data_IF_826292426011
#
_entry.id   IF_826292426011
#
_cell.length_a   1.000
_cell.length_b   1.000
_cell.length_c   1.000
_cell.angle_alpha   90.00
_cell.angle_beta   90.00
_cell.angle_gamma   90.00
#
_symmetry.space_group_name_H-M   'P 1'
#
loop_
_entity.id
_entity.type
_entity.pdbx_description
1 polymer ?
#
# COMPACT_ATOMS: atom_id res chain seq x y z
N UNK A 1 3.09 16.66 21.66
CA UNK A 1 3.85 15.79 21.09
C UNK A 1 4.13 16.33 19.56
N UNK A 2 5.37 16.90 19.17
CA UNK A 2 5.75 17.39 17.78
C UNK A 2 5.33 16.41 17.18
N UNK A 3 4.89 17.17 15.87
CA UNK A 3 4.43 16.36 14.17
C UNK A 3 5.86 16.31 13.98
N UNK A 4 5.55 15.02 13.56
CA UNK A 4 6.45 14.73 12.28
C UNK A 4 5.86 14.99 10.78
N UNK A 5 7.54 16.07 10.60
CA UNK A 5 7.28 16.81 9.58
C UNK A 5 7.83 16.08 8.15
N UNK A 6 8.12 15.11 8.07
CA UNK A 6 8.69 14.39 6.90
C UNK A 6 6.99 14.23 5.66
N UNK A 7 7.40 14.18 4.62
CA UNK A 7 6.82 13.55 3.37
C UNK A 7 7.48 12.26 2.96
N UNK A 8 6.54 10.88 3.50
CA UNK A 8 6.40 9.79 2.25
C UNK A 8 6.63 10.36 1.50
N UNK A 9 7.22 9.58 -0.43
CA UNK A 9 7.07 9.99 -1.40
C UNK A 9 7.28 8.56 -1.88
N UNK A 10 6.00 8.39 -2.47
CA UNK A 10 5.57 6.38 -2.86
C UNK A 10 5.43 7.02 -4.23
N UNK A 11 6.50 5.74 -5.01
CA UNK A 11 5.40 5.69 -6.15
C UNK A 11 4.30 4.32 -6.27
N UNK A 12 3.23 4.99 -6.49
CA UNK A 12 1.95 4.25 -5.84
C UNK A 12 1.54 3.81 -7.66
N UNK A 13 1.10 2.31 -7.79
CA UNK A 13 0.52 1.71 -9.11
C UNK A 13 -1.02 1.38 -8.19
N UNK A 14 -1.83 1.51 -8.94
CA UNK A 14 -3.28 1.01 -8.47
C UNK A 14 -4.41 0.69 -9.58
N UNK A 15 -5.12 -0.04 -9.47
CA UNK A 15 -6.03 -0.88 -10.83
C UNK A 15 -7.15 0.55 -10.63
N UNK A 16 -7.80 1.27 -11.45
CA UNK A 16 -8.32 2.54 -11.59
C UNK A 16 -9.88 2.11 -11.61
N UNK A 17 -11.01 1.67 -10.99
CA UNK A 17 -12.22 1.23 -11.14
C UNK A 17 -13.54 2.33 -11.63
N UNK A 18 -12.79 3.85 -11.81
CA UNK A 18 -13.63 5.04 -12.28
C UNK A 18 -12.74 5.65 -13.32
N UNK A 19 -13.91 6.74 -14.10
CA UNK A 19 -12.90 7.77 -14.98
C UNK A 19 -12.71 8.88 -14.56
N UNK A 20 -12.03 9.71 -15.85
CA UNK A 20 -11.93 10.78 -15.78
C UNK A 20 -13.40 11.62 -16.35
N UNK A 21 -13.81 12.84 -16.01
CA UNK A 21 -14.91 13.34 -16.30
C UNK A 21 -15.51 13.61 -17.31
N UNK A 22 -14.72 13.25 -18.36
CA UNK A 22 -15.04 13.59 -19.78
C UNK A 22 -14.90 12.20 -20.60
N UNK A 23 -14.84 11.05 -19.94
CA UNK A 23 -14.39 9.19 -20.37
C UNK A 23 -16.02 8.51 -19.77
N UNK A 24 -16.61 8.13 -20.79
CA UNK A 24 -17.52 6.88 -19.96
C UNK A 24 -16.82 6.10 -18.99
N UNK A 25 -17.44 5.63 -18.02
CA UNK A 25 -17.41 4.80 -16.60
C UNK A 25 -17.88 3.56 -17.35
N UNK A 26 -17.42 3.14 -18.18
CA UNK A 26 -17.04 1.60 -18.88
C UNK A 26 -15.98 0.94 -18.22
N UNK A 27 -16.34 -0.40 -17.63
CA UNK A 27 -15.53 -1.24 -17.53
C UNK A 27 -14.03 -1.20 -18.06
N UNK A 28 -14.35 -1.14 -19.42
CA UNK A 28 -13.14 -1.23 -20.87
C UNK A 28 -11.59 0.04 -21.02
N UNK A 29 -12.66 1.08 -19.97
CA UNK A 29 -12.28 2.34 -19.44
C UNK A 29 -11.07 2.05 -18.36
N UNK A 30 -11.07 0.93 -17.79
CA UNK A 30 -10.50 0.61 -16.40
C UNK A 30 -9.26 0.51 -16.59
N UNK A 31 -8.48 0.86 -15.94
CA UNK A 31 -6.77 0.38 -16.40
C UNK A 31 -5.83 0.75 -14.96
N UNK A 32 -4.55 0.53 -14.70
CA UNK A 32 -3.91 0.89 -13.92
C UNK A 32 -3.26 1.99 -14.06
N UNK A 33 -3.10 2.52 -12.90
CA UNK A 33 -2.28 3.66 -13.37
C UNK A 33 -1.00 3.80 -12.25
N UNK A 34 -0.39 4.63 -12.40
CA UNK A 34 1.06 5.11 -11.67
C UNK A 34 0.57 6.42 -11.28
N UNK A 35 1.09 6.89 -10.04
CA UNK A 35 1.30 8.33 -9.41
C UNK A 35 2.72 8.23 -8.30
N UNK A 36 2.76 9.36 -8.32
CA UNK A 36 3.51 9.85 -7.29
C UNK A 36 2.82 10.45 -6.69
N UNK A 37 2.96 9.67 -4.76
CA UNK A 37 2.33 9.90 -4.08
C UNK A 37 3.31 10.75 -3.03
N UNK A 38 3.50 12.04 -2.59
CA UNK A 38 3.56 13.14 -1.62
C UNK A 38 2.56 12.71 -0.24
N UNK A 39 2.89 12.15 0.54
CA UNK A 39 2.41 11.81 2.04
C UNK A 39 2.51 12.53 2.98
N UNK A 40 1.99 13.14 3.59
CA UNK A 40 2.40 13.61 5.18
C UNK A 40 2.37 12.93 6.24
N UNK A 41 3.84 12.57 6.96
CA UNK A 41 4.33 11.43 7.78
C UNK A 41 2.85 11.22 8.81
N UNK A 42 2.89 12.50 9.34
CA UNK A 42 1.32 12.94 10.34
C UNK A 42 0.20 12.34 10.09
N UNK A 43 -0.56 12.44 8.62
CA UNK A 43 -1.27 12.38 8.60
C UNK A 43 -1.17 11.11 7.62
N UNK A 44 -0.85 10.05 7.70
CA UNK A 44 -0.45 8.75 6.93
C UNK A 44 -0.72 7.67 7.78
N UNK A 45 -1.01 6.46 7.86
CA UNK A 45 -1.04 5.52 8.62
C UNK A 45 -0.21 4.16 7.21
N UNK A 46 -0.14 2.94 7.80
CA UNK A 46 0.09 1.69 7.21
C UNK A 46 -0.86 1.08 7.62
N UNK A 47 -1.86 0.20 6.36
CA UNK A 47 -2.51 -0.71 6.54
C UNK A 47 -2.12 -2.32 6.28
N UNK A 48 -2.22 -3.44 7.04
CA UNK A 48 -1.88 -4.53 6.76
C UNK A 48 -3.00 -5.35 6.39
N UNK A 49 -3.83 -4.87 4.93
CA UNK A 49 -4.59 -6.02 4.70
C UNK A 49 -4.09 -7.60 4.26
N UNK A 50 -5.04 -7.76 5.08
CA UNK A 50 -5.26 -9.45 4.76
C UNK A 50 -3.54 -10.32 5.00
N UNK A 51 -3.16 -9.95 5.47
CA UNK A 51 -2.14 -10.21 6.10
C UNK A 51 -2.01 -11.83 7.58
N UNK A 52 -2.31 -13.05 6.70
CA UNK A 52 -3.07 -13.98 7.22
C UNK A 52 -1.65 -15.15 7.61
N UNK A 53 -1.64 -15.54 9.02
CA UNK A 53 -0.73 -16.67 9.38
C UNK A 53 -0.64 -17.86 9.09
N UNK A 54 -2.15 -18.09 8.22
CA UNK A 54 -2.99 -19.67 8.04
C UNK A 54 -4.16 -19.48 6.46
N UNK A 55 -3.92 -20.50 6.02
CA UNK A 55 -4.89 -20.97 4.68
C UNK A 55 -5.11 -22.01 4.15
N UNK A 56 -6.11 -22.61 3.91
CA UNK A 56 -6.00 -23.90 3.24
C UNK A 56 -5.52 -24.28 1.68
N UNK A 57 -4.71 -23.13 1.49
CA UNK A 57 -4.21 -23.74 0.19
C UNK A 57 -2.51 -23.68 -0.05
N UNK A 58 -1.76 -24.31 0.04
CA UNK A 58 -0.62 -24.36 0.52
C UNK A 58 0.28 -23.45 -0.43
N UNK A 59 -0.12 -23.78 -2.01
CA UNK A 59 0.76 -22.94 -2.53
C UNK A 59 0.52 -21.36 -2.27
N UNK A 60 -0.44 -20.64 -1.82
CA UNK A 60 -1.42 -19.48 -1.47
C UNK A 60 -0.06 -18.97 -0.03
N UNK A 61 0.28 -20.06 0.90
CA UNK A 61 0.77 -19.73 2.40
C UNK A 61 2.34 -19.58 2.11
N UNK A 62 2.99 -20.45 0.99
CA UNK A 62 3.81 -20.70 1.08
C UNK A 62 4.74 -19.33 0.40
N UNK A 63 3.64 -18.62 -0.79
CA UNK A 63 4.07 -17.10 -1.64
C UNK A 63 3.62 -15.93 -0.51
N UNK A 64 2.69 -16.13 0.67
CA UNK A 64 2.35 -15.14 1.72
C UNK A 64 3.31 -15.05 2.44
N UNK A 65 4.24 -16.01 3.27
CA UNK A 65 5.14 -16.30 3.63
C UNK A 65 6.46 -15.25 3.29
N UNK A 66 6.28 -15.82 2.00
CA UNK A 66 8.05 -15.32 1.31
C UNK A 66 7.51 -13.70 1.46
N UNK A 67 6.19 -13.13 0.97
CA UNK A 67 6.29 -11.96 0.74
C UNK A 67 6.38 -10.74 2.16
N UNK A 68 5.39 -11.80 3.09
CA UNK A 68 5.39 -11.21 4.17
C UNK A 68 7.28 -10.90 5.22
N UNK A 69 7.66 -11.96 5.08
CA UNK A 69 9.19 -11.66 5.28
C UNK A 69 9.88 -11.16 4.53
N UNK A 70 10.07 -10.90 3.11
CA UNK A 70 11.23 -9.77 2.43
C UNK A 70 10.19 -8.81 1.99
N UNK A 71 9.06 -8.39 2.28
CA UNK A 71 8.65 -7.09 1.86
C UNK A 71 7.98 -6.03 3.07
N UNK A 72 7.09 -7.37 4.01
CA UNK A 72 6.23 -6.14 4.71
C UNK A 72 6.99 -6.19 6.06
N UNK A 73 7.89 -7.00 6.51
CA UNK A 73 8.53 -7.17 7.79
C UNK A 73 9.35 -5.94 7.64
N UNK A 74 10.57 -5.67 6.85
CA UNK A 74 11.06 -5.04 6.90
C UNK A 74 10.63 -3.11 6.77
N UNK A 75 9.56 -2.92 6.30
CA UNK A 75 8.79 -2.25 6.09
C UNK A 75 8.30 -1.74 7.14
N UNK A 76 7.87 -2.16 7.90
CA UNK A 76 6.95 -1.89 9.70
C UNK A 76 7.62 -1.31 10.40
N UNK A 77 9.03 -1.36 10.82
CA UNK A 77 10.25 -1.12 11.75
C UNK A 77 10.38 0.26 10.88
N UNK A 78 10.97 0.03 9.88
CA UNK A 78 11.35 1.35 8.86
C UNK A 78 9.95 2.57 9.19
N UNK A 79 8.98 2.42 8.85
CA UNK A 79 8.08 3.55 9.29
C UNK A 79 7.47 4.11 10.43
N UNK A 80 7.79 2.89 11.26
CA UNK A 80 7.31 3.22 12.83
C UNK A 80 8.82 3.93 13.47
N UNK A 81 9.48 3.80 12.68
CA UNK A 81 11.26 4.96 13.16
C UNK A 81 11.13 6.16 12.45
N UNK A 82 10.33 6.62 10.90
CA UNK A 82 9.67 7.74 10.62
C UNK A 82 8.53 8.27 11.08
N UNK A 83 8.06 7.74 12.19
CA UNK A 83 6.82 8.38 12.76
C UNK A 83 5.85 7.99 12.51
N UNK A 84 5.25 7.50 11.48
CA UNK A 84 4.25 6.48 10.67
C UNK A 84 3.61 5.55 12.05
N UNK A 85 2.03 6.07 11.98
CA UNK A 85 1.17 5.23 12.42
C UNK A 85 1.42 3.63 11.37
N UNK A 86 1.27 2.30 12.25
CA UNK A 86 1.26 0.88 12.01
C UNK A 86 0.60 0.28 12.55
#
# INVERSE_FOLDING_TARGET
>A
MAESQGILDIAARYYRVYTDADTPCDEENFHFVERQLPLPVAQTALVLVDVWATHYIDSWLKRAAAITAEKILPLTPALRAAGLFV
#
